data_IF_710253672511
#
_entry.id   IF_710253672511
#
_cell.length_a   1.000
_cell.length_b   1.000
_cell.length_c   1.000
_cell.angle_alpha   90.00
_cell.angle_beta   90.00
_cell.angle_gamma   90.00
#
_symmetry.space_group_name_H-M   'P 1'
#
loop_
_entity.id
_entity.type
_entity.pdbx_description
1 polymer ?
#
# COMPACT_ATOMS: atom_id res chain seq x y z
N UNK A 1 -4.93 16.02 3.45
CA UNK A 1 -5.02 14.78 4.13
C UNK A 1 -6.44 14.68 5.23
N UNK A 2 -6.79 13.72 5.35
CA UNK A 2 -8.11 13.82 6.08
C UNK A 2 -8.08 14.10 8.07
N UNK A 3 -8.18 14.62 8.65
CA UNK A 3 -7.71 15.55 9.98
C UNK A 3 -8.78 14.19 10.66
N UNK A 4 -8.51 13.47 11.31
CA UNK A 4 -9.46 12.70 12.34
C UNK A 4 -9.21 11.16 11.82
N UNK A 5 -8.86 11.00 10.58
CA UNK A 5 -8.49 9.14 10.77
C UNK A 5 -7.54 8.09 11.66
N UNK A 6 -8.01 6.99 11.61
CA UNK A 6 -7.16 6.32 12.41
C UNK A 6 -5.80 6.20 12.20
N UNK A 7 -5.01 7.10 10.97
CA UNK A 7 -3.78 7.21 10.86
C UNK A 7 -3.66 8.53 10.90
N UNK A 8 -4.39 9.41 11.28
CA UNK A 8 -3.77 10.74 12.26
C UNK A 8 -2.77 10.60 13.35
N UNK A 9 -1.62 11.28 12.87
CA UNK A 9 -0.80 11.78 13.85
C UNK A 9 0.30 10.53 13.45
N UNK A 10 0.21 9.36 13.22
CA UNK A 10 1.18 8.51 12.97
C UNK A 10 2.09 9.07 12.04
N UNK A 11 3.59 8.83 12.10
CA UNK A 11 4.57 9.34 11.49
C UNK A 11 5.45 8.18 10.44
N UNK A 12 5.96 8.38 9.50
CA UNK A 12 6.97 7.51 8.66
C UNK A 12 7.93 7.24 9.96
N UNK A 13 8.40 6.14 10.57
CA UNK A 13 9.26 5.75 11.24
C UNK A 13 10.62 6.11 10.80
N UNK A 14 11.08 6.17 9.73
CA UNK A 14 12.17 6.44 9.22
C UNK A 14 12.76 8.22 8.98
N UNK A 15 11.72 8.71 8.42
CA UNK A 15 11.71 9.95 7.95
C UNK A 15 11.29 11.04 8.92
N UNK A 16 10.55 10.31 10.32
CA UNK A 16 9.89 11.98 10.79
C UNK A 16 8.71 12.13 10.28
N UNK A 17 8.63 12.07 9.15
CA UNK A 17 7.31 12.76 8.14
C UNK A 17 6.01 12.28 8.33
N UNK A 18 4.88 13.01 8.12
CA UNK A 18 3.73 12.36 8.28
C UNK A 18 3.27 11.32 7.70
N UNK A 19 3.06 10.19 7.50
CA UNK A 19 2.37 9.00 6.76
C UNK A 19 1.74 9.65 5.79
N UNK A 20 2.06 9.07 4.60
CA UNK A 20 1.22 9.01 3.22
C UNK A 20 0.64 7.47 2.59
N UNK A 21 -0.47 7.57 2.29
CA UNK A 21 -1.14 6.88 1.45
C UNK A 21 -0.63 7.15 -0.20
N UNK A 22 0.07 6.11 -0.41
CA UNK A 22 0.61 6.48 -2.16
C UNK A 22 0.21 5.47 -2.69
N UNK A 23 0.19 5.91 -4.69
CA UNK A 23 -0.69 4.76 -5.05
C UNK A 23 0.35 3.03 -5.51
N UNK A 24 1.79 3.97 -5.34
CA UNK A 24 2.77 2.92 -5.50
C UNK A 24 4.06 3.03 -5.34
N UNK A 25 5.43 2.51 -4.47
CA UNK A 25 6.12 2.51 -3.82
C UNK A 25 7.10 2.74 -5.55
N UNK A 26 8.16 3.38 -5.29
CA UNK A 26 8.98 3.90 -6.75
C UNK A 26 10.51 3.46 -6.52
N UNK A 27 10.87 2.15 -6.91
CA UNK A 27 12.30 2.07 -7.38
C UNK A 27 13.54 2.59 -7.52
N UNK A 28 13.90 2.40 -6.22
CA UNK A 28 15.44 3.41 -6.79
C UNK A 28 15.25 5.02 -5.85
N UNK A 29 13.16 5.27 -5.74
CA UNK A 29 13.44 6.20 -4.77
C UNK A 29 13.34 6.02 -3.46
N UNK A 30 14.40 6.50 -2.74
CA UNK A 30 14.59 6.68 -1.00
C UNK A 30 12.96 7.54 -0.43
N UNK A 31 12.47 8.34 -1.15
CA UNK A 31 10.99 9.43 -0.75
C UNK A 31 9.95 8.44 -0.52
N UNK A 32 10.07 7.03 -0.82
CA UNK A 32 8.87 6.50 -0.63
C UNK A 32 8.95 5.72 0.70
N UNK A 33 10.12 5.28 0.86
CA UNK A 33 10.85 4.75 1.98
C UNK A 33 9.61 4.72 3.38
N UNK A 34 9.14 3.58 4.33
CA UNK A 34 8.42 3.80 5.08
C UNK A 34 6.99 4.60 4.71
N UNK A 35 6.28 4.51 3.77
CA UNK A 35 5.28 5.09 3.49
C UNK A 35 4.11 3.53 2.83
N UNK A 36 2.73 4.09 2.59
CA UNK A 36 1.83 3.50 2.84
C UNK A 36 1.27 2.55 1.40
N UNK A 37 1.19 1.76 0.91
CA UNK A 37 0.34 1.37 -0.21
C UNK A 37 -0.72 0.65 0.07
N UNK A 38 -1.74 1.14 -0.51
CA UNK A 38 -3.65 0.36 -0.51
C UNK A 38 -3.84 0.04 -1.53
N UNK A 39 -3.80 -1.12 -2.06
CA UNK A 39 -4.31 -1.64 -3.72
C UNK A 39 -5.56 -2.86 -3.58
N UNK A 40 -5.99 -3.58 -4.37
CA UNK A 40 -6.66 -4.51 -4.66
C UNK A 40 -5.66 -6.05 -4.28
N UNK A 41 -6.11 -6.42 -3.75
CA UNK A 41 -5.41 -7.60 -3.50
C UNK A 41 -5.84 -8.23 -5.14
N UNK A 42 -4.72 -8.62 -6.05
CA UNK A 42 -4.65 -9.44 -7.57
C UNK A 42 -4.03 -11.03 -6.42
N UNK A 43 -5.10 -12.21 -6.95
CA UNK A 43 -4.44 -13.22 -6.61
C UNK A 43 -3.16 -13.58 -7.51
N UNK A 44 -1.49 -13.67 -7.11
CA UNK A 44 -0.63 -14.08 -7.84
C UNK A 44 -1.34 -14.78 -9.29
N UNK A 45 -0.67 -14.74 -10.45
CA UNK A 45 -0.84 -15.26 -11.76
C UNK A 45 -0.44 -16.84 -11.57
N UNK A 46 0.55 -17.26 -10.45
CA UNK A 46 1.34 -18.25 -9.93
C UNK A 46 1.59 -18.79 -8.78
N UNK A 47 1.83 -19.97 -8.32
CA UNK A 47 2.58 -19.80 -6.75
C UNK A 47 4.05 -19.36 -7.02
N UNK A 48 5.08 -19.08 -8.18
CA UNK A 48 5.96 -18.40 -8.34
C UNK A 48 6.10 -16.94 -8.00
N UNK A 49 4.52 -16.23 -8.40
CA UNK A 49 4.48 -14.76 -8.18
C UNK A 49 3.95 -14.45 -6.54
N UNK A 50 3.76 -15.19 -5.77
CA UNK A 50 3.07 -15.24 -4.29
C UNK A 50 4.33 -14.60 -3.79
N UNK A 51 3.70 -13.09 -3.20
CA UNK A 51 4.70 -12.74 -2.55
C UNK A 51 5.42 -11.02 -3.65
N UNK A 52 5.19 -10.93 -4.67
CA UNK A 52 5.55 -9.85 -5.51
C UNK A 52 4.48 -9.28 -5.96
N UNK A 53 3.09 -10.02 -5.56
CA UNK A 53 1.90 -8.78 -6.05
C UNK A 53 1.66 -8.07 -5.87
N UNK A 54 1.72 -7.38 -6.83
CA UNK A 54 1.47 -5.51 -7.87
C UNK A 54 -0.13 -5.57 -6.75
N UNK A 55 0.07 -4.64 -5.81
CA UNK A 55 -1.47 -4.58 -5.67
C UNK A 55 -2.24 -3.65 -6.72
N UNK A 56 -2.98 -3.59 -7.21
CA UNK A 56 -3.48 -2.87 -8.49
C UNK A 56 -4.17 -1.08 -7.75
N UNK A 57 -3.59 -0.07 -7.93
CA UNK A 57 -4.08 0.86 -6.96
C UNK A 57 -5.42 1.01 -7.22
N UNK A 58 -6.03 2.01 -6.50
CA UNK A 58 -7.93 2.50 -6.63
C UNK A 58 -7.81 3.83 -7.35
N UNK A 59 -8.85 3.39 -7.77
CA UNK A 59 -9.03 4.63 -8.70
C UNK A 59 -10.10 5.45 -8.59
N UNK A 60 -10.30 6.67 -8.12
CA UNK A 60 -11.94 7.40 -8.32
C UNK A 60 -12.85 6.93 -9.06
N UNK A 61 -13.62 6.49 -8.57
CA UNK A 61 -14.80 5.89 -8.90
C UNK A 61 -14.67 4.13 -9.28
N UNK A 62 -13.97 3.78 -8.86
CA UNK A 62 -14.05 1.98 -8.47
C UNK A 62 -15.23 1.86 -7.99
N UNK A 63 -16.14 1.18 -8.62
CA UNK A 63 -17.49 0.44 -7.67
C UNK A 63 -16.64 -0.95 -6.96
N UNK A 64 -16.87 -0.63 -5.38
CA UNK A 64 -16.85 -1.69 -4.49
C UNK A 64 -18.03 -2.57 -4.36
N UNK A 65 -18.36 -3.58 -5.69
CA UNK A 65 -19.75 -4.46 -6.30
C UNK A 65 -19.28 -5.85 -5.37
N UNK A 66 -18.01 -6.06 -4.46
CA UNK A 66 -17.46 -7.33 -4.00
C UNK A 66 -16.87 -6.76 -3.06
N UNK A 67 -16.80 -7.55 -1.20
CA UNK A 67 -15.74 -7.45 -0.57
C UNK A 67 -14.82 -7.90 -1.30
N UNK A 68 -14.04 -6.75 -1.00
CA UNK A 68 -13.03 -6.15 -1.58
C UNK A 68 -11.89 -6.86 -0.84
N UNK A 69 -11.33 -7.70 -1.56
CA UNK A 69 -9.82 -8.28 -0.49
C UNK A 69 -8.82 -6.97 -1.18
N UNK A 70 -8.29 -6.03 -0.28
CA UNK A 70 -7.28 -5.19 -0.06
C UNK A 70 -6.49 -5.81 0.55
N UNK A 71 -5.29 -4.85 -0.25
CA UNK A 71 -3.95 -5.58 0.37
C UNK A 71 -3.32 -4.31 1.00
N UNK A 72 -2.82 -3.99 2.23
CA UNK A 72 -1.47 -3.10 2.46
C UNK A 72 -0.15 -3.47 2.52
N UNK A 73 0.42 -2.66 1.90
CA UNK A 73 1.99 -3.28 2.13
C UNK A 73 2.42 -1.53 2.36
N UNK A 74 3.99 -1.86 2.55
CA UNK A 74 4.72 -0.76 3.04
C UNK A 74 6.48 -0.76 2.23
N UNK A 75 6.41 0.29 1.47
CA UNK A 75 7.74 0.54 0.77
C UNK A 75 8.88 0.61 1.73
N UNK A 76 9.97 -0.35 1.01
CA UNK A 76 11.41 -0.61 1.43
C UNK A 76 12.40 0.04 1.19
N UNK A 77 13.65 0.65 1.74
CA UNK A 77 14.41 1.09 1.53
C UNK A 77 14.83 1.45 -0.40
N UNK A 78 14.63 -0.21 -0.77
CA UNK A 78 15.21 -0.07 -2.21
C UNK A 78 13.33 0.40 -3.09
N UNK A 79 12.68 0.78 -2.49
CA UNK A 79 11.42 1.21 -3.23
C UNK A 79 10.76 -0.04 -3.99
N UNK A 80 10.51 -1.38 -2.96
CA UNK A 80 9.63 -2.26 -3.08
C UNK A 80 8.62 -2.68 -2.25
N UNK A 81 7.58 -2.73 -2.35
CA UNK A 81 6.26 -2.85 -1.88
C UNK A 81 6.37 -4.63 -0.91
N UNK A 82 6.36 -3.85 0.41
CA UNK A 82 6.31 -5.54 1.02
C UNK A 82 4.71 -5.34 1.63
N UNK A 83 4.38 -6.75 1.27
CA UNK A 83 3.34 -7.00 1.61
C UNK A 83 2.62 -7.19 3.29
N UNK A 84 2.05 -6.33 3.98
CA UNK A 84 1.97 -6.35 5.67
C UNK A 84 0.57 -7.27 6.23
N UNK A 85 -0.26 -7.07 5.30
CA UNK A 85 -1.73 -7.27 5.43
C UNK A 85 -2.89 -7.35 4.30
N UNK A 86 -3.22 -8.39 4.35
CA UNK A 86 -4.93 -9.14 3.43
C UNK A 86 -5.98 -7.97 4.09
N UNK A 87 -6.61 -7.65 3.75
CA UNK A 87 -7.72 -6.87 4.63
C UNK A 87 -9.00 -7.31 3.55
N UNK A 88 -9.99 -7.78 4.85
CA UNK A 88 -11.66 -7.92 4.19
C UNK A 88 -12.80 -6.86 4.76
N UNK A 89 -13.37 -6.20 3.48
CA UNK A 89 -14.05 -5.32 3.63
C UNK A 89 -15.66 -5.66 3.43
#
# INVERSE_FOLDING_TARGET
MAEGGPLAGVRNAFSGAPLQVIERCQHGAHTTFGQIVVGRRVPPASDAAAGHGTAAGLAPGDTLTHPLALRLQVCDSAGYALDVADLAL
#
